data_IF_548116373329
#
_entry.id   IF_548116373329
#
_cell.length_a   1.000
_cell.length_b   1.000
_cell.length_c   1.000
_cell.angle_alpha   90.00
_cell.angle_beta   90.00
_cell.angle_gamma   90.00
#
_symmetry.space_group_name_H-M   'P 1'
#
loop_
_entity.id
_entity.type
_entity.pdbx_description
1 polymer ?
#
# COMPACT_ATOMS: atom_id res chain seq x y z
N UNK A 1 -14.60 7.41 -0.55
CA UNK A 1 -13.12 7.02 0.03
C UNK A 1 -11.96 7.99 -0.23
N UNK A 2 -11.26 8.03 1.48
CA UNK A 2 -9.98 8.95 1.03
C UNK A 2 -8.93 8.85 2.05
N UNK A 3 -7.84 9.18 1.68
CA UNK A 3 -6.30 8.57 1.58
C UNK A 3 -6.49 8.04 3.18
N UNK A 4 -6.97 8.42 4.12
CA UNK A 4 -7.24 8.33 5.78
C UNK A 4 -8.10 7.04 5.60
N UNK A 5 -9.06 6.63 5.51
CA UNK A 5 -9.43 5.88 5.47
C UNK A 5 -8.25 4.13 4.48
N UNK A 6 -7.91 4.37 3.67
CA UNK A 6 -7.39 3.32 2.56
C UNK A 6 -5.75 3.54 4.17
N UNK A 7 -5.41 4.56 4.42
CA UNK A 7 -4.32 4.17 5.64
C UNK A 7 -5.03 3.61 6.80
N UNK A 8 -5.82 3.43 7.35
CA UNK A 8 -6.30 2.68 8.58
C UNK A 8 -6.76 1.45 8.09
N UNK A 9 -6.98 0.81 7.30
CA UNK A 9 -7.25 -0.18 6.47
C UNK A 9 -5.87 -1.02 6.22
N UNK A 10 -4.99 -0.28 5.74
CA UNK A 10 -4.00 -1.01 5.51
C UNK A 10 -2.72 -0.90 6.78
N UNK A 11 -2.96 -0.13 7.87
CA UNK A 11 -2.46 -0.66 9.17
C UNK A 11 -3.07 -1.66 9.61
N UNK A 12 -4.41 -2.26 9.56
CA UNK A 12 -4.80 -2.93 10.26
C UNK A 12 -4.57 -4.54 9.61
N UNK A 13 -4.32 -4.60 8.97
CA UNK A 13 -3.62 -5.53 7.97
C UNK A 13 -1.78 -5.83 7.83
N UNK A 14 -1.34 -4.46 7.86
CA UNK A 14 -0.05 -4.31 8.36
C UNK A 14 1.09 -3.83 9.25
N UNK A 15 0.39 -4.00 10.28
CA UNK A 15 0.85 -3.40 11.91
C UNK A 15 1.74 -3.41 12.14
N UNK A 16 2.76 -3.81 11.28
CA UNK A 16 4.81 -3.69 11.71
C UNK A 16 4.89 -2.61 10.32
N UNK A 17 4.26 -2.33 9.48
CA UNK A 17 4.56 -1.55 8.42
C UNK A 17 4.39 -0.03 8.73
N UNK A 18 5.13 0.87 8.35
CA UNK A 18 4.80 2.15 8.27
C UNK A 18 4.05 2.60 7.12
N UNK A 19 2.91 2.98 6.68
CA UNK A 19 1.85 3.28 5.80
C UNK A 19 1.51 4.53 5.59
N UNK A 20 1.95 5.27 4.14
CA UNK A 20 1.66 6.57 4.07
C UNK A 20 0.69 6.57 2.69
N UNK A 21 -0.43 7.30 2.66
CA UNK A 21 -1.03 7.23 1.50
C UNK A 21 -1.26 9.20 1.31
N UNK A 22 -0.97 9.09 -0.31
CA UNK A 22 -1.29 10.73 -0.79
C UNK A 22 -2.15 10.62 -1.78
N UNK A 23 -2.99 11.77 -2.08
CA UNK A 23 -4.06 11.48 -2.78
C UNK A 23 -5.36 11.75 -2.71
N UNK A 24 -6.59 11.94 -3.87
CA UNK A 24 -8.01 12.44 -3.49
C UNK A 24 -8.52 11.74 -4.91
N UNK A 25 -9.67 11.65 -4.64
CA UNK A 25 -10.38 11.70 -6.22
C UNK A 25 -10.45 10.62 -6.81
N UNK A 26 -9.95 9.21 -6.13
CA UNK A 26 -10.08 8.34 -6.74
C UNK A 26 -8.64 7.69 -6.91
N UNK A 27 -7.58 8.72 -7.00
CA UNK A 27 -6.30 8.27 -7.75
C UNK A 27 -5.56 8.53 -6.03
N UNK A 28 -4.19 7.38 -5.96
CA UNK A 28 -4.11 7.17 -4.94
C UNK A 28 -2.20 7.18 -4.94
N UNK A 29 -1.06 7.30 -4.12
CA UNK A 29 -0.33 7.04 -3.86
C UNK A 29 0.19 6.27 -2.76
N UNK A 30 0.30 4.84 -2.57
CA UNK A 30 0.44 4.11 -1.36
C UNK A 30 2.08 3.76 -0.95
N UNK A 31 2.52 4.40 0.21
CA UNK A 31 3.78 4.07 0.17
C UNK A 31 3.67 3.10 1.51
N UNK A 32 4.49 1.68 1.66
CA UNK A 32 4.76 1.02 2.51
C UNK A 32 6.01 0.76 2.58
N UNK A 33 7.02 0.69 4.27
CA UNK A 33 7.96 0.25 4.56
C UNK A 33 7.77 -0.89 5.59
N UNK A 34 8.14 -1.98 5.11
CA UNK A 34 8.38 -3.07 6.01
C UNK A 34 8.89 -4.58 5.84
N UNK A 35 9.16 -5.56 6.85
CA UNK A 35 10.00 -6.17 6.38
C UNK A 35 8.90 -7.29 6.16
N UNK A 36 7.64 -7.53 6.18
CA UNK A 36 6.74 -7.94 5.52
C UNK A 36 7.14 -8.35 3.56
N UNK A 37 7.80 -7.66 3.19
CA UNK A 37 8.38 -7.27 1.68
C UNK A 37 9.74 -8.26 1.63
N UNK A 38 10.37 -8.51 2.58
CA UNK A 38 11.59 -9.41 2.61
C UNK A 38 11.41 -10.90 1.66
N UNK A 39 12.36 -11.30 0.46
CA UNK A 39 12.54 -11.96 -0.05
C UNK A 39 11.39 -11.96 -1.13
N UNK A 40 10.38 -10.93 -0.98
CA UNK A 40 8.89 -10.71 -2.10
C UNK A 40 9.88 -9.68 -3.74
N UNK A 41 9.28 -10.39 -4.67
CA UNK A 41 9.96 -9.59 -5.62
C UNK A 41 8.82 -8.35 -6.11
N UNK A 42 8.62 -7.60 -6.60
CA UNK A 42 7.62 -6.28 -6.90
C UNK A 42 6.40 -6.92 -7.48
N UNK A 43 5.72 -7.83 -7.94
CA UNK A 43 4.69 -8.28 -8.50
C UNK A 43 4.58 -8.95 -7.07
N UNK A 44 4.99 -9.61 -6.20
CA UNK A 44 4.23 -10.29 -5.00
C UNK A 44 4.20 -9.03 -3.87
N UNK A 45 4.90 -7.93 -3.71
CA UNK A 45 4.44 -7.07 -2.95
C UNK A 45 3.21 -6.14 -3.17
N UNK A 46 3.10 -6.16 -4.74
CA UNK A 46 2.10 -5.29 -5.03
C UNK A 46 0.88 -6.21 -4.82
N UNK A 47 0.82 -7.59 -5.28
CA UNK A 47 -0.56 -8.57 -5.06
C UNK A 47 -0.69 -8.40 -3.10
N UNK A 48 0.44 -8.21 -2.70
CA UNK A 48 -0.11 -8.40 -0.94
C UNK A 48 -1.35 -6.91 -0.47
N UNK A 49 -0.88 -5.58 -1.25
CA UNK A 49 -1.57 -4.37 -1.10
C UNK A 49 -3.02 -4.54 -2.34
N UNK A 50 -2.94 -5.21 -3.52
CA UNK A 50 -4.29 -5.46 -3.88
C UNK A 50 -4.99 -6.29 -3.25
N UNK A 51 -4.50 -6.96 -2.87
CA UNK A 51 -4.80 -8.21 -1.80
C UNK A 51 -6.63 -7.39 -1.03
N UNK A 52 -5.99 -6.61 -0.13
CA UNK A 52 -6.65 -5.75 0.97
C UNK A 52 -7.13 -4.78 0.26
N UNK A 53 -7.16 -4.04 -0.43
CA UNK A 53 -7.34 -3.21 -1.43
C UNK A 53 -8.70 -3.52 -2.66
N UNK A 54 -8.72 -4.56 -2.85
CA UNK A 54 -9.44 -5.48 -3.73
C UNK A 54 -10.92 -4.58 -3.98
N UNK A 55 -11.58 -4.97 -3.07
CA UNK A 55 -12.86 -4.56 -3.16
C UNK A 55 -13.28 -3.24 -3.27
N UNK A 56 -12.49 -2.36 -2.82
CA UNK A 56 -12.32 -0.76 -3.49
C UNK A 56 -12.01 -0.28 -4.65
N UNK A 57 -10.97 -1.38 -5.32
CA UNK A 57 -10.86 -1.13 -6.76
C UNK A 57 -11.69 -1.74 -7.48
N UNK A 58 -12.38 -2.92 -7.21
CA UNK A 58 -13.28 -3.51 -7.77
C UNK A 58 -14.62 -2.80 -7.87
N UNK A 59 -15.09 -1.97 -6.98
CA UNK A 59 -15.78 -1.12 -7.07
C UNK A 59 -16.44 0.47 -7.67
N UNK A 60 -14.65 0.88 -7.85
CA UNK A 60 -14.33 1.83 -9.02
C UNK A 60 -14.37 3.04 -7.52
N UNK A 61 -14.42 2.62 -5.88
CA UNK A 61 -14.12 3.85 -4.95
C UNK A 61 -12.63 4.15 -5.25
N UNK A 62 -11.32 3.39 -5.66
CA UNK A 62 -10.14 3.43 -6.33
C UNK A 62 -9.90 3.21 -7.75
N UNK A 63 -10.30 4.65 -8.78
CA UNK A 63 -9.68 4.27 -9.65
C UNK A 63 -7.78 3.93 -10.21
N UNK A 64 -7.29 4.63 -9.61
CA UNK A 64 -5.97 4.43 -9.55
C UNK A 64 -4.83 4.11 -8.34
N UNK A 65 -3.87 3.60 -8.38
CA UNK A 65 -2.83 3.31 -6.86
C UNK A 65 -1.49 3.06 -7.67
N UNK A 66 -0.90 4.20 -7.42
CA UNK A 66 0.53 3.91 -7.46
C UNK A 66 1.44 3.39 -6.05
N UNK A 67 1.67 2.36 -6.26
CA UNK A 67 2.75 1.69 -5.20
C UNK A 67 4.08 1.89 -5.24
N UNK A 68 4.75 2.49 -3.92
CA UNK A 68 6.07 2.37 -3.06
C UNK A 68 6.07 1.24 -2.24
N UNK A 69 6.79 0.11 -2.45
CA UNK A 69 6.84 -1.14 -1.47
C UNK A 69 8.11 -1.34 -1.05
N UNK A 70 8.70 -1.54 0.13
CA UNK A 70 10.31 -1.12 0.60
C UNK A 70 10.43 -1.85 1.76
N UNK A 71 11.26 -2.49 1.87
CA UNK A 71 11.69 -3.11 2.97
C UNK A 71 12.32 -2.13 4.07
N UNK A 72 12.54 -1.90 5.04
CA UNK A 72 13.24 -1.28 5.78
C UNK A 72 14.52 -0.80 5.39
N UNK A 73 15.76 -2.17 5.23
CA UNK A 73 16.65 -2.09 4.66
C UNK A 73 16.37 -1.28 3.47
N UNK A 74 15.94 -1.27 2.38
CA UNK A 74 15.61 -0.81 1.11
C UNK A 74 15.66 0.55 1.30
N UNK A 75 14.39 1.18 2.48
CA UNK A 75 14.20 2.56 2.57
C UNK A 75 14.98 3.41 3.21
N UNK A 76 16.14 2.82 3.97
CA UNK A 76 17.50 3.40 4.27
C UNK A 76 19.00 3.33 3.70
N UNK A 77 18.81 2.57 2.45
CA UNK A 77 19.73 2.54 1.44
C UNK A 77 19.78 3.48 0.64
N UNK A 78 19.50 4.37 0.90
CA UNK A 78 19.57 5.70 -0.29
C UNK A 78 20.28 6.80 -0.12
#
# INVERSE_FOLDING_TARGET
>A
MDASQITTELNAELSDCQVTVDGGDGKYLVTVIGDVFEGLNAVKRQQAIYKILNEHITSGAIHAVTMNLMTVNESQAS
#
